data_IF_970965696025
#
_entry.id   IF_970965696025
#
_cell.length_a   1.000
_cell.length_b   1.000
_cell.length_c   1.000
_cell.angle_alpha   90.00
_cell.angle_beta   90.00
_cell.angle_gamma   90.00
#
_symmetry.space_group_name_H-M   'P 1'
#
loop_
_entity.id
_entity.type
_entity.pdbx_description
1 polymer ?
#
# COMPACT_ATOMS: atom_id res chain seq x y z
N UNK A 1 -0.50 4.92 24.52
CA UNK A 1 -0.55 6.19 23.67
C UNK A 1 -0.08 5.69 22.46
N UNK A 2 -0.93 5.27 21.48
CA UNK A 2 -0.48 5.06 19.92
C UNK A 2 0.15 6.08 19.07
N UNK A 3 1.28 5.13 18.05
CA UNK A 3 2.22 6.32 17.73
C UNK A 3 2.30 5.74 16.31
N UNK A 4 2.52 7.04 15.18
CA UNK A 4 2.84 6.67 13.90
C UNK A 4 3.79 5.12 13.61
N UNK A 5 4.60 4.73 14.31
CA UNK A 5 5.69 3.88 14.42
C UNK A 5 4.87 2.47 14.55
N UNK A 6 3.43 2.80 15.72
CA UNK A 6 3.17 1.12 15.54
C UNK A 6 2.41 0.96 14.16
N UNK A 7 2.25 2.25 13.53
CA UNK A 7 1.17 1.92 12.48
C UNK A 7 1.74 1.72 10.92
N UNK A 8 3.04 2.60 11.08
CA UNK A 8 3.87 2.68 9.51
C UNK A 8 4.45 1.29 9.21
N UNK A 9 4.57 0.69 7.83
CA UNK A 9 5.12 -0.46 7.79
C UNK A 9 7.00 -0.15 8.36
N UNK A 10 7.41 1.44 7.74
CA UNK A 10 8.57 1.64 8.51
C UNK A 10 9.15 1.46 9.43
N UNK A 11 7.89 1.47 10.40
CA UNK A 11 8.00 1.62 12.24
C UNK A 11 8.68 2.68 12.30
N UNK A 12 7.98 3.91 12.12
CA UNK A 12 9.17 5.24 12.34
C UNK A 12 7.51 5.96 12.55
N UNK A 13 7.84 7.01 13.76
CA UNK A 13 6.52 8.42 13.17
C UNK A 13 6.29 8.05 15.06
N UNK A 14 6.23 9.24 15.44
CA UNK A 14 5.91 9.99 16.95
C UNK A 14 4.65 9.38 17.37
N UNK A 15 4.27 10.08 18.80
CA UNK A 15 2.74 10.06 18.83
C UNK A 15 1.44 10.26 18.79
N UNK A 16 0.84 9.96 18.66
CA UNK A 16 -0.84 10.53 18.12
C UNK A 16 -1.12 10.56 19.13
N UNK A 17 -1.83 12.12 19.06
CA UNK A 17 -3.15 12.76 20.24
C UNK A 17 -4.49 12.45 20.32
N UNK A 18 -5.06 12.42 19.05
CA UNK A 18 -6.06 11.40 19.09
C UNK A 18 -6.71 10.84 17.82
N UNK A 19 -6.23 9.34 18.48
CA UNK A 19 -6.25 7.80 17.15
C UNK A 19 -7.82 7.61 17.34
N UNK A 20 -8.51 7.44 16.26
CA UNK A 20 -9.89 6.59 16.09
C UNK A 20 -10.03 5.63 15.40
N UNK A 21 -10.42 4.61 15.74
CA UNK A 21 -11.20 3.57 14.44
C UNK A 21 -12.53 3.14 14.57
N UNK A 22 -13.26 3.88 13.20
CA UNK A 22 -14.61 3.45 13.79
C UNK A 22 -15.05 2.25 12.76
N UNK A 23 -16.00 1.80 13.10
CA UNK A 23 -16.38 0.73 12.20
C UNK A 23 -17.61 0.57 11.86
N UNK A 24 -17.77 1.69 11.21
CA UNK A 24 -19.23 2.48 10.57
C UNK A 24 -18.90 3.53 9.71
N UNK A 25 -19.44 3.03 8.38
CA UNK A 25 -19.60 4.67 7.22
C UNK A 25 -19.99 5.83 8.02
N UNK A 26 -20.91 5.90 8.80
CA UNK A 26 -20.96 7.11 9.14
C UNK A 26 -20.16 7.39 10.26
N UNK A 27 -19.59 6.75 11.12
CA UNK A 27 -18.45 6.95 12.30
C UNK A 27 -17.53 7.68 11.28
N UNK A 28 -16.92 7.31 10.10
CA UNK A 28 -16.39 7.43 9.47
C UNK A 28 -15.98 8.93 9.16
N UNK A 29 -17.18 9.53 8.73
CA UNK A 29 -18.02 10.61 8.13
C UNK A 29 -17.70 11.54 9.29
N UNK A 30 -18.16 11.44 10.47
CA UNK A 30 -18.58 12.06 11.72
C UNK A 30 -16.66 12.21 12.18
N UNK A 31 -16.31 11.72 12.53
CA UNK A 31 -14.86 11.37 12.85
C UNK A 31 -13.64 12.33 11.82
N UNK A 32 -13.96 12.42 10.77
CA UNK A 32 -13.65 13.49 9.95
C UNK A 32 -14.24 14.75 9.58
N UNK A 33 -15.57 14.95 9.83
CA UNK A 33 -16.50 16.31 9.82
C UNK A 33 -16.10 16.84 11.36
N UNK A 34 -15.68 16.37 12.46
CA UNK A 34 -15.70 16.44 13.73
C UNK A 34 -13.94 16.74 13.58
N UNK A 35 -13.62 16.57 13.07
CA UNK A 35 -11.71 17.18 13.17
C UNK A 35 -11.83 18.14 11.84
N UNK A 36 -12.37 18.56 10.95
CA UNK A 36 -12.32 19.33 10.57
C UNK A 36 -13.33 20.51 10.40
N UNK A 37 -14.43 20.54 11.34
CA UNK A 37 -15.05 21.48 12.08
C UNK A 37 -14.25 22.13 13.11
N UNK A 38 -13.43 21.39 13.96
CA UNK A 38 -12.71 22.09 15.01
C UNK A 38 -11.76 22.88 14.09
N UNK A 39 -11.20 22.60 13.28
CA UNK A 39 -9.87 22.59 12.48
C UNK A 39 -8.38 22.24 12.97
N UNK A 40 -8.76 20.87 13.72
CA UNK A 40 -7.71 19.71 13.73
C UNK A 40 -6.95 19.17 12.77
N UNK A 41 -5.42 19.04 12.52
CA UNK A 41 -5.10 18.22 11.94
C UNK A 41 -5.73 17.00 11.78
N UNK A 42 -5.57 16.52 10.30
CA UNK A 42 -6.55 15.65 10.06
C UNK A 42 -5.74 14.65 9.30
N UNK A 43 -5.18 13.43 9.94
CA UNK A 43 -4.50 12.06 8.94
C UNK A 43 -5.43 11.04 9.04
N UNK A 44 -6.16 10.58 7.57
CA UNK A 44 -6.63 9.17 7.28
C UNK A 44 -5.69 8.51 6.94
N UNK A 45 -5.60 7.58 7.70
CA UNK A 45 -4.38 6.16 7.32
C UNK A 45 -5.11 4.88 6.80
N UNK A 46 -4.72 4.40 6.21
CA UNK A 46 -4.72 2.89 5.38
C UNK A 46 -3.84 1.75 6.40
N UNK A 47 -3.51 1.30 6.15
CA UNK A 47 -2.19 0.58 6.61
C UNK A 47 -0.78 1.17 6.87
N UNK A 48 -0.68 2.41 6.95
CA UNK A 48 0.78 3.29 6.88
C UNK A 48 1.79 2.81 5.78
N UNK A 49 1.69 2.03 4.96
CA UNK A 49 2.54 1.76 4.08
C UNK A 49 3.09 2.56 3.50
N UNK A 50 2.80 3.32 3.00
CA UNK A 50 3.28 5.06 1.95
C UNK A 50 3.10 5.97 2.81
N UNK A 51 4.21 6.34 3.91
CA UNK A 51 3.98 7.26 4.86
C UNK A 51 5.29 7.54 5.52
N UNK A 52 5.94 8.43 5.51
CA UNK A 52 7.20 8.85 6.29
C UNK A 52 6.54 10.20 7.12
N UNK A 53 6.85 9.87 8.90
CA UNK A 53 6.17 10.42 9.38
C UNK A 53 7.00 11.29 10.74
N UNK A 54 7.24 12.37 10.73
CA UNK A 54 8.27 12.66 11.50
C UNK A 54 7.30 12.29 13.14
N UNK A 55 8.82 11.53 14.07
CA UNK A 55 8.65 11.29 15.38
C UNK A 55 8.27 12.38 16.47
N UNK A 56 8.09 13.76 15.52
CA UNK A 56 6.93 14.74 16.56
C UNK A 56 5.85 14.29 17.20
N UNK A 57 4.95 14.93 18.17
CA UNK A 57 3.96 14.73 18.31
C UNK A 57 2.93 14.90 17.25
N UNK A 58 2.39 14.35 16.74
CA UNK A 58 0.87 14.86 15.96
C UNK A 58 -0.09 15.25 16.74
N UNK A 59 -0.68 16.81 16.51
CA UNK A 59 -1.62 17.67 17.80
C UNK A 59 -3.02 17.70 16.86
N UNK A 60 -2.76 16.63 16.25
CA UNK A 60 -4.64 16.40 15.56
C UNK A 60 -5.23 14.83 15.38
N UNK A 61 -6.12 14.87 14.81
CA UNK A 61 -6.95 13.33 14.94
C UNK A 61 -6.67 12.33 13.96
N UNK A 62 -6.03 11.02 14.23
CA UNK A 62 -6.02 9.91 12.98
C UNK A 62 -6.90 9.10 13.11
N UNK A 63 -7.35 9.09 12.01
CA UNK A 63 -8.69 8.05 11.74
C UNK A 63 -7.86 6.42 10.81
N UNK A 64 -8.48 5.67 11.53
CA UNK A 64 -8.64 4.22 10.22
C UNK A 64 -9.76 3.82 10.36
N UNK A 65 -9.78 3.96 8.92
CA UNK A 65 -11.54 3.02 8.54
C UNK A 65 -11.34 1.40 9.17
N UNK A 66 -12.28 0.86 10.21
CA UNK A 66 -11.82 -0.08 10.56
C UNK A 66 -12.96 -1.52 9.89
N UNK A 67 -13.50 -0.56 8.46
CA UNK A 67 -14.27 -1.54 8.07
C UNK A 67 -13.77 -1.99 7.17
N UNK A 68 -14.34 -3.51 6.46
CA UNK A 68 -13.59 -4.52 5.67
C UNK A 68 -14.47 -5.33 5.18
N UNK A 69 -16.21 -5.19 4.79
CA UNK A 69 -16.48 -5.93 4.15
C UNK A 69 -16.18 -5.73 2.54
N UNK A 70 -16.29 -7.10 2.09
CA UNK A 70 -16.50 -6.89 0.34
C UNK A 70 -17.86 -7.97 -0.23
N UNK A 71 -18.27 -7.00 -0.88
CA UNK A 71 -19.42 -7.85 -1.41
C UNK A 71 -19.53 -7.83 -2.86
N UNK A 72 -20.08 -8.92 -3.90
CA UNK A 72 -20.40 -9.05 -4.83
C UNK A 72 -21.74 -9.08 -5.21
N UNK A 73 -22.39 -8.06 -5.29
CA UNK A 73 -24.05 -7.65 -6.36
C UNK A 73 -24.42 -8.55 -7.37
N UNK A 74 -22.81 -8.53 -8.42
CA UNK A 74 -23.76 -9.95 -9.46
C UNK A 74 -23.57 -11.06 -8.81
N UNK A 75 -24.52 -12.17 -10.14
CA UNK A 75 -24.20 -13.13 -9.94
C UNK A 75 -22.90 -13.63 -10.48
N UNK A 76 -22.00 -14.15 -9.61
CA UNK A 76 -20.54 -14.39 -9.99
C UNK A 76 -20.19 -15.42 -11.34
N UNK A 77 -21.11 -16.22 -11.38
CA UNK A 77 -21.26 -17.41 -12.31
C UNK A 77 -22.01 -16.40 -13.59
N UNK A 78 -21.09 -15.94 -14.81
CA UNK A 78 -21.55 -16.08 -16.10
C UNK A 78 -22.65 -16.71 -16.76
N UNK A 79 -23.81 -16.69 -17.15
CA UNK A 79 -24.98 -16.97 -17.68
C UNK A 79 -23.72 -17.19 -19.42
N UNK A 80 -23.99 -18.42 -19.92
CA UNK A 80 -23.17 -18.87 -20.91
C UNK A 80 -23.54 -18.21 -22.65
N UNK A 81 -22.04 -17.45 -22.92
CA UNK A 81 -22.37 -16.54 -23.73
C UNK A 81 -23.16 -14.55 -23.44
N UNK A 82 -22.99 -14.68 -22.03
CA UNK A 82 -23.34 -13.36 -21.49
C UNK A 82 -21.88 -12.72 -20.81
N UNK A 83 -22.23 -11.21 -21.16
CA UNK A 83 -20.94 -10.81 -20.09
C UNK A 83 -20.42 -10.93 -19.01
N UNK A 84 -19.06 -11.21 -18.92
CA UNK A 84 -18.36 -11.93 -17.73
C UNK A 84 -17.55 -10.73 -16.84
N UNK A 85 -18.37 -9.61 -16.91
CA UNK A 85 -17.85 -8.41 -15.67
C UNK A 85 -18.44 -8.55 -14.74
N UNK A 86 -17.52 -8.32 -13.48
CA UNK A 86 -18.20 -8.54 -11.80
C UNK A 86 -17.91 -7.82 -11.30
N UNK A 87 -18.92 -6.99 -10.59
CA UNK A 87 -18.66 -6.07 -9.65
C UNK A 87 -18.39 -6.55 -8.43
N UNK A 88 -17.34 -5.91 -8.18
CA UNK A 88 -17.04 -6.27 -6.18
C UNK A 88 -16.76 -5.19 -5.54
N UNK A 89 -17.72 -4.62 -4.61
CA UNK A 89 -17.52 -3.32 -3.72
C UNK A 89 -16.67 -3.85 -2.62
N UNK A 90 -15.76 -2.76 -2.23
CA UNK A 90 -14.78 -2.83 -1.15
C UNK A 90 -14.84 -1.96 -0.06
N UNK A 91 -15.10 -1.63 1.22
CA UNK A 91 -14.69 -0.88 2.12
C UNK A 91 -13.47 -0.38 1.94
N UNK A 92 -13.04 0.69 2.37
CA UNK A 92 -11.78 1.61 2.18
C UNK A 92 -10.75 1.07 3.32
N UNK A 93 -11.25 0.81 4.61
CA UNK A 93 -10.42 0.13 5.39
C UNK A 93 -10.01 -1.67 4.93
N UNK A 94 -10.76 -1.78 4.14
CA UNK A 94 -10.23 -3.53 3.40
C UNK A 94 -8.68 -3.78 3.49
N UNK A 95 -7.84 -4.79 4.09
CA UNK A 95 -6.70 -4.88 3.54
C UNK A 95 -6.76 -5.48 2.16
N UNK A 96 -5.40 -4.71 1.55
CA UNK A 96 -5.77 -4.57 -0.23
C UNK A 96 -5.41 -6.79 -0.52
N UNK A 97 -4.64 -6.94 0.12
CA UNK A 97 -4.29 -8.37 -0.33
C UNK A 97 -5.27 -8.94 -0.11
N UNK A 98 -5.67 -8.90 1.21
CA UNK A 98 -6.72 -9.99 0.97
C UNK A 98 -8.35 -9.60 0.36
N UNK A 99 -8.64 -8.65 -0.34
CA UNK A 99 -9.23 -8.18 -1.19
C UNK A 99 -8.50 -8.71 -2.73
N UNK A 100 -7.67 -8.73 -3.10
CA UNK A 100 -7.05 -9.75 -3.90
C UNK A 100 -6.98 -11.20 -3.79
N UNK A 101 -6.74 -11.89 -2.45
CA UNK A 101 -6.90 -12.82 -2.39
C UNK A 101 -8.48 -13.49 -2.72
N UNK A 102 -9.32 -12.97 -2.23
CA UNK A 102 -10.54 -13.08 -2.10
C UNK A 102 -11.36 -13.16 -3.43
N UNK A 103 -10.34 -11.81 -4.53
CA UNK A 103 -11.09 -12.12 -6.03
C UNK A 103 -10.12 -12.95 -6.80
N UNK A 104 -9.21 -13.59 -6.35
CA UNK A 104 -8.56 -14.73 -7.05
C UNK A 104 -8.92 -16.12 -6.51
N UNK A 105 -9.71 -16.00 -5.60
CA UNK A 105 -10.41 -17.08 -4.69
C UNK A 105 -12.17 -17.65 -5.64
N UNK A 106 -12.32 -16.64 -5.98
CA UNK A 106 -13.61 -16.43 -6.53
C UNK A 106 -13.51 -16.63 -8.32
N UNK A 107 -12.30 -17.03 -8.79
CA UNK A 107 -11.98 -16.87 -9.82
C UNK A 107 -12.04 -15.15 -10.73
N UNK A 108 -11.98 -14.44 -10.63
CA UNK A 108 -12.18 -13.07 -11.03
C UNK A 108 -10.25 -12.36 -11.34
N UNK A 109 -10.55 -12.23 -12.41
CA UNK A 109 -9.15 -11.82 -13.17
C UNK A 109 -9.37 -9.80 -12.71
N UNK A 110 -7.99 -9.58 -13.15
CA UNK A 110 -7.93 -7.75 -13.10
C UNK A 110 -7.50 -7.14 -12.29
N UNK A 111 -6.68 -7.60 -10.88
CA UNK A 111 -5.60 -7.48 -9.88
C UNK A 111 -4.81 -8.05 -9.21
N UNK A 112 -5.09 -9.46 -9.73
CA UNK A 112 -3.82 -10.66 -9.76
C UNK A 112 -2.53 -10.03 -9.66
N UNK A 113 -2.14 -9.46 -10.92
CA UNK A 113 -0.96 -8.79 -10.67
C UNK A 113 -0.46 -7.72 -9.55
N UNK A 114 -1.63 -6.96 -8.82
CA UNK A 114 -0.92 -6.16 -7.64
C UNK A 114 -1.37 -7.16 -6.42
N UNK A 115 -0.73 -8.68 -6.57
CA UNK A 115 -1.13 -9.21 -5.12
C UNK A 115 0.02 -9.09 -3.80
N UNK A 116 -0.10 -8.48 -2.91
CA UNK A 116 1.15 -8.29 -2.07
C UNK A 116 1.52 -6.77 -1.64
N UNK A 117 0.51 -5.94 -2.64
CA UNK A 117 0.72 -4.43 -1.92
C UNK A 117 0.40 -4.42 -0.72
N UNK A 118 1.50 -3.70 -0.20
CA UNK A 118 0.58 -3.25 1.51
C UNK A 118 -0.39 -2.24 1.44
N UNK A 119 -1.15 -2.21 2.52
CA UNK A 119 -2.47 -1.26 2.82
C UNK A 119 -3.62 -1.52 2.65
N UNK A 120 -4.55 -0.57 1.78
CA UNK A 120 -5.91 -1.01 2.37
C UNK A 120 -6.29 -0.52 0.86
N UNK A 121 -7.79 -0.97 0.00
CA UNK A 121 -8.50 -0.69 -0.58
C UNK A 121 -8.85 0.95 -1.02
N UNK A 122 -8.78 1.40 0.09
CA UNK A 122 -9.20 2.86 -0.18
C UNK A 122 -7.87 3.88 -0.31
N UNK A 123 -6.67 3.05 -0.02
CA UNK A 123 -5.43 3.99 -0.30
C UNK A 123 -4.92 3.53 -1.63
N UNK A 124 -5.89 2.72 -2.17
CA UNK A 124 -5.08 2.34 -3.42
C UNK A 124 -5.14 3.17 -4.75
N UNK A 125 -6.53 3.25 -4.43
CA UNK A 125 -6.92 4.52 -5.72
C UNK A 125 -6.30 6.03 -5.30
N UNK A 126 -5.86 6.64 -4.44
CA UNK A 126 -5.28 7.55 -4.14
C UNK A 126 -3.98 7.86 -4.85
N UNK A 127 -3.06 6.52 -5.14
CA UNK A 127 -1.76 6.91 -5.64
C UNK A 127 -2.31 5.93 -7.01
N UNK A 128 -3.37 5.68 -7.43
CA UNK A 128 -3.53 4.58 -8.26
C UNK A 128 -2.02 3.43 -7.79
N UNK A 129 -2.51 2.76 -7.29
CA UNK A 129 -1.30 1.53 -7.28
C UNK A 129 -1.16 1.06 -8.09
N UNK A 130 0.07 0.39 -8.30
CA UNK A 130 0.73 -0.72 -9.89
C UNK A 130 1.80 -1.08 -9.47
N UNK A 131 2.03 -2.58 -10.10
CA UNK A 131 2.74 -3.67 -9.94
C UNK A 131 2.37 -3.97 -11.26
N UNK A 132 3.97 -4.90 -11.61
CA UNK A 132 4.22 -5.98 -13.12
C UNK A 132 3.07 -5.99 -13.95
N UNK A 133 3.00 -4.26 -14.13
CA UNK A 133 2.23 -4.23 -15.97
C UNK A 133 1.04 -3.95 -15.54
N UNK A 134 0.40 -3.97 -14.10
CA UNK A 134 -1.17 -3.53 -13.67
C UNK A 134 -1.13 -2.42 -12.89
N UNK A 135 -2.28 -1.67 -13.07
CA UNK A 135 -2.51 -0.61 -12.63
C UNK A 135 -4.06 -0.85 -11.84
N UNK A 136 -4.18 -0.13 -10.55
CA UNK A 136 -5.69 -0.38 -10.27
C UNK A 136 -6.80 0.27 -10.63
N UNK A 137 -6.58 1.66 -11.22
CA UNK A 137 -6.79 2.46 -11.95
C UNK A 137 -7.69 1.87 -13.37
N UNK A 138 -7.06 0.51 -14.10
CA UNK A 138 -7.73 -0.24 -14.94
C UNK A 138 -9.12 -0.79 -14.60
N UNK A 139 -8.76 -1.42 -13.31
CA UNK A 139 -10.38 -2.13 -12.85
C UNK A 139 -11.11 -1.53 -11.88
N UNK A 140 -11.01 -0.23 -11.54
CA UNK A 140 -11.88 0.89 -10.88
C UNK A 140 -12.85 0.83 -11.74
N UNK A 141 -14.34 0.71 -11.11
CA UNK A 141 -15.50 1.44 -11.91
C UNK A 141 -15.74 2.89 -11.34
N UNK A 142 -15.90 2.65 -10.21
CA UNK A 142 -16.10 3.62 -9.10
C UNK A 142 -15.80 3.75 -7.71
N UNK A 143 -15.57 5.24 -7.06
CA UNK A 143 -15.17 5.56 -5.59
C UNK A 143 -15.93 6.51 -5.15
N UNK A 144 -16.63 5.60 -4.08
CA UNK A 144 -17.16 6.70 -2.93
C UNK A 144 -16.32 7.20 -2.17
N UNK A 145 -16.70 8.48 -1.95
CA UNK A 145 -15.98 9.55 -1.45
C UNK A 145 -16.42 10.46 -0.73
N UNK A 146 -16.33 10.48 1.15
CA UNK A 146 -16.58 11.96 1.78
C UNK A 146 -15.89 13.23 0.91
N UNK A 147 -16.57 14.21 0.50
CA UNK A 147 -15.90 15.96 0.03
C UNK A 147 -16.17 15.92 1.38
N UNK A 148 -15.06 16.76 1.91
CA UNK A 148 -14.57 16.81 2.86
C UNK A 148 -15.52 18.95 2.73
N UNK A 149 -14.92 19.02 1.37
CA UNK A 149 -15.52 20.72 1.10
C UNK A 149 -16.58 20.75 1.09
N UNK A 150 -17.73 19.75 0.32
CA UNK A 150 -19.27 20.54 -0.09
C UNK A 150 -19.34 19.73 1.23
N UNK A 151 -18.94 18.90 2.25
CA UNK A 151 -19.94 18.30 3.04
C UNK A 151 -20.84 17.27 2.77
N UNK A 152 -20.56 16.29 1.52
CA UNK A 152 -21.38 15.53 0.87
C UNK A 152 -20.40 13.96 0.70
N UNK A 153 -21.68 12.93 0.41
CA UNK A 153 -21.17 12.00 -0.20
C UNK A 153 -20.99 11.62 -1.43
N UNK A 154 -20.20 11.87 -2.24
CA UNK A 154 -20.10 11.59 -3.84
C UNK A 154 -19.32 10.82 -4.75
N UNK A 155 -20.14 9.63 -5.50
CA UNK A 155 -19.54 8.95 -6.46
C UNK A 155 -18.56 9.45 -7.46
N UNK A 156 -17.16 9.15 -7.60
CA UNK A 156 -16.01 9.41 -8.59
C UNK A 156 -16.17 8.25 -9.51
N UNK A 157 -16.17 8.54 -10.87
CA UNK A 157 -15.85 7.56 -11.66
C UNK A 157 -14.68 7.50 -12.08
N UNK A 158 -13.72 6.14 -12.77
CA UNK A 158 -12.87 6.22 -12.96
C UNK A 158 -12.07 7.70 -14.23
N UNK A 159 -12.97 8.25 -14.75
CA UNK A 159 -12.92 9.30 -15.57
C UNK A 159 -12.79 10.30 -14.57
N UNK A 160 -13.27 10.77 -13.91
CA UNK A 160 -13.19 12.18 -13.01
C UNK A 160 -11.98 11.78 -11.72
N UNK A 161 -11.55 10.45 -11.61
CA UNK A 161 -10.54 9.98 -10.81
C UNK A 161 -9.15 10.42 -11.81
N UNK A 162 -9.17 10.76 -12.96
CA UNK A 162 -7.97 10.67 -13.50
C UNK A 162 -6.81 10.01 -12.96
N UNK A 163 -7.02 9.03 -13.30
CA UNK A 163 -5.98 7.62 -12.99
C UNK A 163 -4.66 8.28 -13.74
N UNK A 164 -3.19 8.24 -13.10
CA UNK A 164 -2.27 8.60 -14.25
C UNK A 164 -1.02 7.40 -13.33
N UNK A 165 0.08 7.84 -13.20
CA UNK A 165 1.45 6.63 -13.00
C UNK A 165 1.78 7.65 -11.67
N UNK A 166 1.17 6.68 -10.35
CA UNK A 166 1.42 7.01 -8.94
C UNK A 166 0.27 8.11 -9.06
N UNK A 167 -0.39 8.76 -9.46
CA UNK A 167 -1.20 9.65 -9.06
C UNK A 167 -3.00 10.03 -9.67
N UNK A 168 -3.78 10.21 -8.85
CA UNK A 168 -5.05 10.78 -9.11
C UNK A 168 -5.69 11.92 -8.47
N UNK A 169 -6.78 12.21 -9.52
CA UNK A 169 -7.61 13.34 -8.58
C UNK A 169 -7.58 13.57 -7.25
N UNK A 170 -7.66 12.72 -6.50
CA UNK A 170 -7.49 12.50 -4.90
C UNK A 170 -6.37 12.96 -4.49
N UNK A 171 -5.27 12.39 -4.58
CA UNK A 171 -3.43 12.72 -4.67
C UNK A 171 -3.46 14.03 -4.62
N UNK A 172 -3.50 14.64 -5.91
CA UNK A 172 -3.46 16.06 -6.44
C UNK A 172 -4.35 16.96 -5.66
N UNK A 173 -5.78 16.21 -5.31
CA UNK A 173 -6.23 17.31 -4.16
C UNK A 173 -5.67 17.87 -2.92
N UNK A 174 -4.06 17.62 -2.47
CA UNK A 174 -3.50 17.43 -1.76
C UNK A 174 -2.35 18.27 -1.57
N UNK A 175 -1.82 18.30 -2.84
CA UNK A 175 -0.50 18.48 -3.36
C UNK A 175 -0.96 19.53 -4.26
N UNK A 176 0.38 20.46 -4.10
CA UNK A 176 0.24 21.85 -5.27
C UNK A 176 1.30 21.59 -6.36
N UNK A 177 1.84 20.86 -6.07
CA UNK A 177 2.98 20.19 -6.83
C UNK A 177 3.23 18.73 -6.54
N UNK A 178 4.45 18.11 -7.29
CA UNK A 178 4.55 16.56 -6.58
C UNK A 178 5.78 16.87 -5.62
N UNK A 179 5.61 15.83 -4.58
CA UNK A 179 5.49 16.23 -3.48
C UNK A 179 6.00 17.68 -2.74
N UNK A 180 4.78 18.46 -2.90
CA UNK A 180 4.74 20.22 -2.19
C UNK A 180 3.48 20.03 -1.61
N UNK A 181 3.03 19.66 -0.28
CA UNK A 181 1.73 19.62 -0.19
C UNK A 181 0.95 20.67 -0.47
N UNK A 182 -0.21 20.73 -0.62
CA UNK A 182 -1.09 21.97 -0.45
C UNK A 182 -1.43 22.46 0.88
N UNK A 183 -1.99 24.01 0.64
CA UNK A 183 -2.28 25.00 1.49
C UNK A 183 -3.77 24.33 2.57
N UNK A 184 -4.04 23.51 1.61
CA UNK A 184 -5.41 22.65 2.22
C UNK A 184 -5.32 20.90 1.89
N UNK A 185 -6.40 20.58 2.74
CA UNK A 185 -6.09 19.10 2.42
C UNK A 185 -5.10 18.02 2.63
N UNK A 186 -4.12 18.81 3.56
CA UNK A 186 -2.64 17.56 3.71
C UNK A 186 -2.98 17.17 4.97
N UNK A 187 -1.99 16.14 5.33
CA UNK A 187 -1.93 15.18 4.67
C UNK A 187 -3.29 14.20 4.30
N UNK A 188 -4.73 14.39 4.47
CA UNK A 188 -5.27 13.67 3.94
C UNK A 188 -6.47 14.44 3.15
N UNK A 189 -6.67 13.66 1.77
CA UNK A 189 -7.00 14.89 0.59
C UNK A 189 -8.48 14.96 0.76
N UNK A 190 -8.54 16.20 -0.19
CA UNK A 190 -10.10 16.66 0.23
C UNK A 190 -10.95 15.11 0.18
N UNK A 191 -10.61 14.75 -0.69
CA UNK A 191 -11.89 13.65 -0.95
C UNK A 191 -11.48 12.29 0.05
N UNK A 192 -12.15 11.48 1.10
CA UNK A 192 -11.94 10.95 1.87
C UNK A 192 -13.16 9.38 1.24
N UNK A 193 -11.94 8.16 1.00
CA UNK A 193 -12.40 7.36 0.46
C UNK A 193 -13.21 5.91 1.00
N UNK A 194 -14.62 6.15 0.93
CA UNK A 194 -15.40 5.23 1.71
C UNK A 194 -16.04 3.79 1.15
N UNK A 195 -15.77 3.65 -0.08
CA UNK A 195 -15.67 2.34 -0.32
C UNK A 195 -15.26 2.46 -1.91
N UNK A 196 -14.74 1.16 -2.71
CA UNK A 196 -14.17 1.20 -3.68
C UNK A 196 -15.39 0.18 -5.03
N UNK A 197 -15.52 0.43 -6.02
CA UNK A 197 -16.29 -0.35 -6.53
C UNK A 197 -15.26 -1.01 -7.93
N UNK A 198 -15.03 -2.30 -7.93
CA UNK A 198 -14.03 -2.79 -9.15
C UNK A 198 -14.85 -3.30 -10.22
N UNK A 199 -14.55 -3.46 -11.29
CA UNK A 199 -15.20 -4.11 -12.55
C UNK A 199 -14.36 -5.19 -12.96
N UNK A 200 -14.31 -6.33 -12.48
CA UNK A 200 -13.29 -7.54 -12.93
C UNK A 200 -14.05 -8.24 -13.54
N UNK A 201 -13.13 -9.27 -14.17
CA UNK A 201 -13.84 -10.05 -15.07
C UNK A 201 -13.85 -11.62 -14.42
N UNK A 202 -15.13 -12.72 -14.64
CA UNK A 202 -14.73 -13.72 -14.43
C UNK A 202 -13.97 -14.59 -15.41
N UNK A 203 -12.96 -15.03 -14.91
CA UNK A 203 -11.91 -15.92 -15.82
C UNK A 203 -11.19 -16.99 -14.43
N UNK A 204 -10.96 -17.89 -15.02
CA UNK A 204 -9.62 -18.96 -14.23
C UNK A 204 -8.46 -18.12 -14.76
N UNK A 205 -8.09 -17.72 -15.65
CA UNK A 205 -6.94 -17.41 -15.87
C UNK A 205 -6.62 -15.65 -15.98
N UNK A 206 -5.79 -15.15 -15.54
CA UNK A 206 -4.75 -13.72 -16.25
C UNK A 206 -3.74 -13.61 -17.01
N UNK A 207 -3.32 -12.64 -17.54
CA UNK A 207 -2.76 -11.97 -18.83
C UNK A 207 -0.93 -11.09 -17.47
N UNK A 208 -0.16 -12.26 -18.03
CA UNK A 208 1.23 -11.87 -17.52
C UNK A 208 1.68 -10.60 -18.26
N UNK A 209 1.46 -9.46 -17.86
CA UNK A 209 1.55 -7.97 -18.01
C UNK A 209 3.48 -7.69 -18.30
N UNK A 210 4.15 -8.34 -17.54
CA UNK A 210 5.36 -7.56 -17.70
C UNK A 210 6.98 -8.75 -17.54
N UNK A 211 7.36 -7.87 -17.78
CA UNK A 211 9.08 -8.90 -18.18
C UNK A 211 9.41 -9.86 -16.79
N UNK A 212 9.92 -9.32 -16.16
CA UNK A 212 10.29 -9.72 -14.80
C UNK A 212 9.23 -10.79 -13.98
N UNK A 213 7.85 -10.53 -14.31
CA UNK A 213 6.78 -11.56 -13.62
C UNK A 213 6.66 -12.53 -15.16
N UNK A 214 7.04 -12.50 -16.36
CA UNK A 214 6.81 -13.41 -16.71
C UNK A 214 8.17 -14.40 -17.18
N UNK A 215 9.46 -13.63 -16.99
CA UNK A 215 10.89 -14.45 -16.68
C UNK A 215 10.33 -15.60 -15.72
N UNK A 216 9.90 -15.20 -14.46
CA UNK A 216 10.01 -15.50 -12.78
C UNK A 216 8.84 -17.08 -13.53
N UNK A 217 7.81 -17.31 -14.12
CA UNK A 217 6.37 -17.82 -14.33
C UNK A 217 7.43 -18.60 -15.49
N UNK A 218 8.72 -18.44 -16.45
CA UNK A 218 9.18 -19.12 -17.84
C UNK A 218 8.10 -19.05 -18.67
N UNK A 219 7.58 -17.64 -19.15
CA UNK A 219 6.69 -17.75 -20.21
C UNK A 219 6.73 -16.30 -20.98
N UNK A 220 6.07 -15.81 -21.81
CA UNK A 220 6.41 -14.83 -22.38
C UNK A 220 5.32 -13.39 -22.11
N UNK A 221 5.38 -12.41 -22.26
CA UNK A 221 4.84 -11.29 -21.90
C UNK A 221 3.57 -11.09 -22.80
N UNK A 222 2.27 -11.85 -22.22
CA UNK A 222 1.20 -11.69 -22.70
C UNK A 222 0.76 -13.09 -22.88
N UNK A 223 1.57 -13.92 -22.43
CA UNK A 223 0.57 -15.12 -22.29
C UNK A 223 -0.22 -14.95 -21.38
N UNK A 224 -1.16 -16.20 -21.19
CA UNK A 224 -2.40 -16.59 -20.36
C UNK A 224 -2.16 -17.43 -19.60
N UNK A 225 -2.23 -17.40 -17.94
CA UNK A 225 -2.46 -18.82 -16.88
C UNK A 225 -3.14 -18.44 -15.68
N UNK A 226 -3.44 -19.33 -15.13
CA UNK A 226 -4.35 -19.50 -14.15
C UNK A 226 -3.63 -18.14 -13.21
N UNK A 227 -4.75 -17.40 -12.57
CA UNK A 227 -4.52 -16.35 -11.68
C UNK A 227 -3.67 -16.29 -10.53
N UNK A 228 -4.51 -17.25 -9.82
CA UNK A 228 -3.30 -18.03 -8.59
C UNK A 228 -1.93 -18.10 -8.57
N UNK A 229 -2.00 -18.85 -10.24
CA UNK A 229 -0.11 -19.02 -10.33
C UNK A 229 0.36 -17.43 -10.66
N UNK A 230 -0.30 -16.69 -11.70
CA UNK A 230 -0.16 -15.27 -11.07
C UNK A 230 0.39 -14.92 -9.65
N UNK A 231 -0.56 -14.45 -9.15
CA UNK A 231 -0.40 -14.01 -7.61
C UNK A 231 0.70 -14.30 -7.12
N UNK A 232 0.95 -16.43 -7.11
CA UNK A 232 1.88 -16.66 -6.55
C UNK A 232 3.17 -16.23 -6.80
N UNK A 233 3.46 -16.28 -8.12
CA UNK A 233 4.42 -15.70 -8.45
C UNK A 233 4.71 -14.29 -7.86
N UNK A 234 4.15 -13.28 -8.23
CA UNK A 234 4.06 -11.87 -8.00
C UNK A 234 4.48 -11.96 -6.46
N UNK A 235 3.77 -12.33 -5.36
CA UNK A 235 4.43 -12.87 -4.39
C UNK A 235 5.87 -13.08 -3.70
N UNK A 236 6.54 -14.05 -4.58
CA UNK A 236 8.01 -14.26 -4.74
C UNK A 236 8.61 -13.40 -5.21
N UNK A 237 8.50 -12.93 -6.19
CA UNK A 237 8.87 -11.92 -6.79
C UNK A 237 9.08 -10.51 -6.14
N UNK A 238 8.19 -10.53 -5.14
CA UNK A 238 8.09 -9.07 -4.46
C UNK A 238 9.00 -9.08 -2.75
N UNK A 239 8.35 -10.50 -2.36
CA UNK A 239 9.72 -11.03 -1.69
C UNK A 239 11.48 -10.74 -1.43
N UNK A 240 11.07 -11.73 -2.75
CA UNK A 240 12.51 -11.42 -2.85
C UNK A 240 13.48 -9.96 -3.54
N UNK A 241 12.68 -9.24 -3.10
CA UNK A 241 12.65 -7.40 -2.85
C UNK A 241 12.65 -6.60 -2.11
N UNK A 242 12.19 -7.66 -0.73
CA UNK A 242 11.64 -6.55 0.20
C UNK A 242 10.59 -5.85 0.29
N UNK A 243 9.90 -5.98 -0.73
CA UNK A 243 8.39 -5.31 -1.30
C UNK A 243 7.41 -5.71 -0.64
N UNK A 244 7.40 -6.36 -0.08
CA UNK A 244 6.21 -7.32 0.95
C UNK A 244 6.31 -6.66 2.25
N UNK A 245 5.23 -6.40 3.47
CA UNK A 245 5.31 -6.45 4.90
C UNK A 245 5.89 -7.09 5.64
N UNK A 246 6.56 -7.10 6.58
CA UNK A 246 6.57 -7.92 7.62
C UNK A 246 5.59 -8.40 8.26
N UNK A 247 5.25 -9.92 8.04
CA UNK A 247 4.13 -10.39 8.41
C UNK A 247 4.01 -10.28 10.35
N UNK A 248 5.08 -10.30 11.16
CA UNK A 248 4.57 -9.99 12.11
C UNK A 248 4.16 -8.55 13.09
N UNK A 249 3.89 -7.48 12.20
CA UNK A 249 3.50 -6.25 12.21
C UNK A 249 2.11 -6.52 12.86
N UNK A 250 1.37 -7.60 12.20
CA UNK A 250 0.14 -7.91 12.19
C UNK A 250 -0.21 -8.78 13.95
N UNK A 251 0.68 -9.38 14.69
CA UNK A 251 0.60 -9.47 16.26
C UNK A 251 1.19 -8.00 16.89
N UNK A 252 1.57 -6.88 16.52
CA UNK A 252 1.12 -5.85 17.33
C UNK A 252 -0.32 -5.15 17.49
N UNK A 253 -0.55 -4.76 19.24
CA UNK A 253 -1.86 -4.70 19.15
C UNK A 253 -2.62 -3.16 18.38
N UNK A 254 -1.64 -2.80 18.27
CA UNK A 254 -1.74 -1.49 16.90
C UNK A 254 -2.56 -2.27 15.61
N UNK A 255 -2.22 -3.15 15.11
CA UNK A 255 -2.46 -3.64 13.79
C UNK A 255 -3.00 -4.80 13.54
N UNK A 256 -3.37 -5.56 15.17
CA UNK A 256 -4.43 -6.59 14.78
C UNK A 256 -5.86 -6.54 14.15
N UNK A 257 -5.99 -7.45 13.79
CA UNK A 257 -7.08 -7.64 13.15
C UNK A 257 -7.45 -6.81 12.01
N UNK A 258 -6.46 -6.34 11.48
CA UNK A 258 -6.18 -5.45 10.17
C UNK A 258 -6.02 -5.91 8.78
N UNK A 259 -5.90 -7.37 8.66
CA UNK A 259 -6.05 -8.55 7.88
C UNK A 259 -6.39 -9.86 8.49
N UNK A 260 -7.06 -10.45 7.49
CA UNK A 260 -7.53 -11.70 7.52
C UNK A 260 -6.54 -12.55 8.36
N UNK A 261 -6.83 -13.34 9.60
CA UNK A 261 -5.87 -14.35 10.21
C UNK A 261 -5.26 -15.43 9.21
N UNK A 262 -5.96 -16.04 8.49
CA UNK A 262 -5.44 -16.85 7.74
C UNK A 262 -4.29 -16.18 7.01
N UNK A 263 -4.92 -15.36 6.12
CA UNK A 263 -3.88 -14.58 5.11
C UNK A 263 -2.42 -14.24 6.16
N UNK A 264 -2.53 -13.93 7.17
CA UNK A 264 -1.48 -13.10 8.59
C UNK A 264 -0.70 -14.81 8.44
N UNK A 265 -1.48 -16.02 8.89
CA UNK A 265 -0.72 -17.00 9.02
C UNK A 265 0.57 -17.87 8.26
N UNK A 266 -0.31 -17.41 6.93
CA UNK A 266 0.23 -18.43 5.33
C UNK A 266 1.30 -17.12 5.16
N UNK A 267 1.06 -15.98 5.36
CA UNK A 267 2.63 -14.97 5.18
C UNK A 267 3.54 -14.97 6.60
N UNK A 268 3.18 -15.22 7.96
CA UNK A 268 4.46 -15.33 8.72
C UNK A 268 4.76 -16.70 8.27
N UNK A 269 4.20 -17.72 8.02
CA UNK A 269 4.89 -19.04 7.59
C UNK A 269 5.71 -19.03 6.29
N UNK A 270 5.67 -18.14 5.81
CA UNK A 270 6.32 -18.01 4.38
C UNK A 270 7.27 -16.85 4.18
N UNK A 271 7.47 -16.40 5.84
CA UNK A 271 8.14 -15.10 6.08
C UNK A 271 9.55 -15.59 6.99
N UNK A 272 8.96 -16.85 7.98
CA UNK A 272 9.84 -17.78 9.43
C UNK A 272 9.84 -18.90 9.88
N UNK A 273 9.14 -19.79 8.30
CA UNK A 273 9.15 -20.64 7.91
C UNK A 273 8.27 -21.54 9.65
N UNK A 274 8.52 -22.98 9.93
CA UNK A 274 8.19 -23.58 10.98
C UNK A 274 7.78 -22.75 12.21
N UNK A 275 8.79 -22.18 12.33
CA UNK A 275 8.76 -21.04 13.89
C UNK A 275 7.31 -19.81 13.69
N UNK A 276 6.69 -19.76 12.59
CA UNK A 276 5.60 -19.20 13.01
C UNK A 276 4.11 -20.40 13.00
N UNK A 277 4.61 -21.21 12.92
CA UNK A 277 3.23 -22.47 13.78
C UNK A 277 3.02 -22.24 15.13
N UNK A 278 4.28 -21.26 15.71
CA UNK A 278 4.32 -21.23 17.54
C UNK A 278 3.12 -19.61 18.00
N UNK A 279 3.02 -18.93 16.86
CA UNK A 279 2.99 -17.62 17.24
C UNK A 279 1.28 -17.73 17.06
N UNK A 280 0.93 -16.92 17.99
CA UNK A 280 -0.80 -16.66 17.97
C UNK A 280 -0.74 -15.48 17.63
N UNK A 281 -1.85 -15.71 15.82
CA UNK A 281 -1.97 -15.02 15.31
C UNK A 281 -3.50 -14.69 15.76
N UNK A 282 -3.94 -13.48 16.52
CA UNK A 282 -5.19 -13.39 16.69
C UNK A 282 -6.26 -13.09 15.66
N UNK A 283 -7.58 -13.71 16.17
CA UNK A 283 -8.70 -13.57 14.89
C UNK A 283 -9.24 -12.69 14.62
N UNK A 284 -10.01 -12.36 13.50
CA UNK A 284 -10.27 -10.97 12.58
C UNK A 284 -11.44 -11.41 13.02
N UNK A 285 -11.84 -9.56 13.97
CA UNK A 285 -13.46 -9.44 14.04
C UNK A 285 -13.91 -9.94 13.12
N UNK A 286 -15.15 -11.15 12.94
CA UNK A 286 -16.23 -10.74 11.85
C UNK A 286 -15.85 -11.60 10.78
N UNK A 287 -14.95 -12.32 10.73
CA UNK A 287 -13.87 -13.11 9.89
C UNK A 287 -14.65 -14.68 9.72
N UNK A 288 -15.42 -14.47 10.59
CA UNK A 288 -17.02 -15.50 10.57
C UNK A 288 -17.33 -15.11 8.97
N UNK A 289 -16.69 -15.11 7.65
CA UNK A 289 -17.38 -15.07 6.74
C UNK A 289 -19.01 -15.74 6.17
N UNK A 290 -19.81 -14.56 6.27
CA UNK A 290 -20.69 -14.86 5.43
C UNK A 290 -20.75 -14.67 3.73
N UNK A 291 -19.77 -16.21 3.71
CA UNK A 291 -19.47 -17.23 2.61
C UNK A 291 -20.79 -17.61 2.49
N UNK A 292 -21.78 -17.75 3.19
CA UNK A 292 -23.13 -17.99 3.63
C UNK A 292 -23.84 -18.68 2.53
N UNK A 293 -23.55 -17.48 1.72
CA UNK A 293 -24.43 -18.26 0.21
C UNK A 293 -24.06 -19.21 -0.85
N UNK A 294 -22.51 -19.41 -0.36
CA UNK A 294 -21.78 -20.97 -1.33
C UNK A 294 -21.79 -22.14 -0.19
N UNK A 295 -22.21 -22.40 1.15
CA UNK A 295 -22.34 -23.38 1.92
C UNK A 295 -23.08 -23.76 2.84
N UNK A 296 -24.77 -23.88 1.76
CA UNK A 296 -25.45 -25.08 2.79
C UNK A 296 -24.96 -26.66 2.83
N UNK A 297 -24.28 -26.76 4.16
CA UNK A 297 -24.52 -28.16 4.64
C UNK A 297 -23.96 -28.40 6.12
N UNK A 298 -23.93 -28.71 6.86
CA UNK A 298 -23.38 -29.28 8.51
C UNK A 298 -23.10 -28.24 9.79
N UNK A 299 -24.56 -28.31 10.13
CA UNK A 299 -24.73 -28.04 11.60
C UNK A 299 -23.68 -28.08 12.90
N UNK A 300 -24.12 -27.69 13.68
CA UNK A 300 -24.27 -27.43 15.13
C UNK A 300 -22.97 -27.24 16.00
N UNK A 301 -23.35 -25.79 16.65
CA UNK A 301 -23.12 -25.55 18.21
C UNK A 301 -21.96 -24.91 19.10
N UNK A 302 -22.43 -23.62 19.25
CA UNK A 302 -22.50 -22.73 20.67
C UNK A 302 -21.11 -22.44 21.25
N UNK A 303 -21.19 -21.18 21.22
CA UNK A 303 -20.67 -20.19 22.58
C UNK A 303 -19.18 -20.48 23.19
N UNK A 304 -18.58 -19.05 23.76
CA UNK A 304 -18.66 -17.98 25.05
C UNK A 304 -17.71 -17.19 24.61
N UNK A 305 -17.90 -15.80 24.59
CA UNK A 305 -17.10 -15.01 24.60
C UNK A 305 -16.63 -14.27 26.17
N UNK A 306 -15.03 -13.97 26.64
CA UNK A 306 -14.37 -13.58 27.48
C UNK A 306 -13.58 -12.47 27.05
N UNK A 307 -13.18 -10.88 27.00
CA UNK A 307 -11.99 -9.95 27.01
C UNK A 307 -11.44 -10.37 27.99
N UNK A 308 -10.34 -10.29 27.68
CA UNK A 308 -9.39 -9.48 28.59
C UNK A 308 -8.04 -8.41 28.22
N UNK A 309 -8.49 -7.39 29.11
CA UNK A 309 -7.62 -6.23 28.52
C UNK A 309 -6.04 -6.44 29.28
N UNK A 310 -4.86 -5.91 28.47
CA UNK A 310 -3.78 -5.25 28.89
C UNK A 310 -3.11 -4.78 28.06
N UNK A 311 -2.39 -3.65 28.17
CA UNK A 311 -1.96 -2.71 27.84
C UNK A 311 -0.37 -2.75 28.23
N UNK A 312 0.70 -3.14 27.58
CA UNK A 312 2.10 -2.32 27.35
C UNK A 312 2.76 -1.95 26.23
N UNK A 313 4.13 -0.77 26.12
CA UNK A 313 4.43 -0.39 25.42
C UNK A 313 5.00 -0.80 23.86
N UNK A 314 4.57 -0.19 22.73
CA UNK A 314 5.38 -0.39 21.72
C UNK A 314 6.92 -0.67 21.79
N UNK A 315 7.72 -1.69 20.73
CA UNK A 315 8.78 -1.49 20.45
C UNK A 315 9.52 -3.41 20.94
N UNK A 316 8.60 -4.18 21.48
CA UNK A 316 8.98 -5.36 21.91
C UNK A 316 8.40 -6.78 21.46
N UNK A 317 8.27 -6.90 19.95
CA UNK A 317 7.95 -7.81 19.32
C UNK A 317 9.06 -9.04 19.23
N UNK A 318 10.04 -8.49 19.19
CA UNK A 318 11.78 -8.86 19.52
C UNK A 318 11.68 -9.55 20.74
N UNK A 319 11.55 -9.75 21.88
CA UNK A 319 12.18 -10.53 22.56
C UNK A 319 11.41 -12.06 23.29
N UNK A 320 10.06 -12.08 23.08
CA UNK A 320 10.08 -13.36 23.59
C UNK A 320 8.58 -13.99 22.21
N UNK A 321 9.19 -13.27 20.77
CA UNK A 321 8.29 -14.66 19.75
C UNK A 321 9.64 -15.57 18.89
N UNK A 322 10.73 -15.59 19.11
CA UNK A 322 11.84 -16.52 18.52
C UNK A 322 12.02 -15.54 17.50
N UNK A 323 11.13 -15.11 16.55
CA UNK A 323 11.31 -14.46 15.56
C UNK A 323 12.66 -13.15 15.26
N UNK A 324 13.44 -13.28 14.13
CA UNK A 324 14.34 -12.06 14.03
C UNK A 324 13.20 -11.18 13.06
N UNK A 325 14.00 -9.74 13.27
CA UNK A 325 13.16 -8.17 12.58
C UNK A 325 13.65 -8.46 11.11
N UNK A 326 12.66 -8.97 9.84
CA UNK A 326 13.54 -8.26 8.23
C UNK A 326 13.43 -7.29 8.19
N UNK A 327 14.36 -6.68 8.84
CA UNK A 327 14.70 -5.07 8.78
C UNK A 327 14.72 -4.32 7.04
N UNK A 328 14.94 -4.97 6.18
CA UNK A 328 14.59 -5.14 4.57
C UNK A 328 13.24 -4.77 4.12
N UNK A 329 12.16 -5.31 5.00
CA UNK A 329 10.47 -5.11 4.54
C UNK A 329 9.83 -3.84 5.77
N UNK A 330 10.75 -3.47 6.65
CA UNK A 330 10.97 -2.18 7.10
C UNK A 330 10.97 -0.81 6.35
N UNK A 331 10.12 -0.77 5.57
CA UNK A 331 10.40 0.63 4.69
C UNK A 331 8.80 0.88 4.15
N UNK A 332 9.00 2.01 3.48
CA UNK A 332 7.56 2.37 2.36
C UNK A 332 7.43 2.01 1.02
N UNK A 333 8.27 0.80 0.82
CA UNK A 333 8.34 0.34 -0.69
C UNK A 333 9.17 1.27 -1.35
N UNK A 334 9.66 1.20 -2.87
CA UNK A 334 9.66 1.92 -3.39
C UNK A 334 9.62 3.44 -2.55
N UNK A 335 10.80 3.80 -2.55
CA UNK A 335 10.51 5.52 -1.57
C UNK A 335 10.64 6.56 -3.20
N UNK A 336 10.59 6.28 -3.95
CA UNK A 336 11.03 7.30 -5.31
C UNK A 336 10.31 6.83 -6.32
N UNK A 337 9.55 7.58 -6.81
CA UNK A 337 9.21 7.34 -8.11
C UNK A 337 9.88 7.38 -9.27
N UNK A 338 9.47 6.55 -10.55
CA UNK A 338 10.61 6.66 -11.61
C UNK A 338 10.25 7.99 -12.30
N UNK A 339 11.56 8.78 -12.62
CA UNK A 339 10.86 9.87 -13.09
C UNK A 339 10.76 10.22 -14.72
N UNK A 340 10.04 10.56 -14.92
CA UNK A 340 9.56 11.16 -16.47
C UNK A 340 9.96 12.13 -16.71
N UNK A 341 10.91 12.36 -18.11
CA UNK A 341 11.73 13.05 -18.80
C UNK A 341 11.04 13.72 -20.13
N UNK A 342 11.77 14.53 -20.01
CA UNK A 342 11.66 14.98 -21.79
C UNK A 342 12.68 14.21 -22.51
N UNK A 343 12.65 14.36 -23.56
CA UNK A 343 13.38 14.19 -24.60
C UNK A 343 15.09 14.53 -24.54
N UNK A 344 15.13 15.70 -24.36
CA UNK A 344 16.23 16.74 -24.21
C UNK A 344 16.92 15.75 -22.64
N UNK A 345 16.17 15.62 -21.49
CA UNK A 345 16.74 15.16 -20.44
C UNK A 345 17.47 13.68 -20.35
N UNK A 346 16.29 12.80 -21.12
CA UNK A 346 16.83 11.44 -21.20
C UNK A 346 17.68 11.11 -22.06
N UNK A 347 18.21 12.16 -23.11
CA UNK A 347 19.11 12.16 -24.21
C UNK A 347 20.75 12.23 -23.55
N UNK A 348 20.77 12.85 -22.26
CA UNK A 348 21.66 13.19 -21.34
C UNK A 348 22.14 12.02 -20.75
N UNK A 349 20.80 10.96 -20.17
CA UNK A 349 21.20 9.53 -19.76
C UNK A 349 22.32 8.46 -20.71
N UNK A 350 23.33 8.12 -19.74
CA UNK A 350 23.76 6.40 -20.37
C UNK A 350 23.02 5.89 -20.93
N UNK A 351 23.73 5.08 -22.37
CA UNK A 351 22.73 4.87 -23.42
C UNK A 351 22.18 3.15 -22.59
N UNK A 352 22.58 2.66 -21.64
CA UNK A 352 21.91 1.76 -20.77
C UNK A 352 21.02 1.88 -20.10
N UNK A 353 20.76 3.15 -19.75
CA UNK A 353 19.50 3.61 -18.57
C UNK A 353 18.33 2.73 -19.65
N UNK A 354 17.76 2.65 -18.57
CA UNK A 354 16.07 2.10 -19.19
C UNK A 354 15.47 2.79 -19.48
N UNK A 355 14.51 3.27 -20.38
CA UNK A 355 13.28 3.79 -21.23
C UNK A 355 12.32 3.64 -21.65
N UNK A 356 11.59 3.73 -21.32
CA UNK A 356 9.97 3.37 -21.55
C UNK A 356 9.18 4.61 -21.66
N UNK A 357 8.27 4.59 -23.54
CA UNK A 357 7.28 5.40 -23.22
C UNK A 357 6.28 6.08 -22.18
N UNK A 358 6.18 7.53 -21.76
CA UNK A 358 5.10 7.50 -21.16
C UNK A 358 4.82 9.17 -21.66
N UNK A 359 3.50 9.56 -20.74
CA UNK A 359 3.13 11.12 -20.87
C UNK A 359 3.62 11.92 -19.39
N UNK A 360 4.54 13.00 -20.67
CA UNK A 360 4.27 14.21 -19.22
C UNK A 360 3.13 14.86 -18.55
N UNK A 361 3.44 15.45 -17.32
CA UNK A 361 2.67 15.79 -17.05
C UNK A 361 1.14 16.81 -17.66
N UNK A 362 1.38 17.33 -18.87
CA UNK A 362 0.91 18.41 -19.49
C UNK A 362 0.32 17.15 -20.97
N UNK A 363 0.54 15.77 -20.95
CA UNK A 363 0.05 15.09 -21.80
C UNK A 363 0.84 15.13 -23.05
N UNK A 364 2.22 15.60 -22.68
CA UNK A 364 2.93 15.38 -24.24
C UNK A 364 4.46 14.01 -24.14
N UNK A 365 4.74 14.24 -25.17
CA UNK A 365 5.56 12.36 -25.19
C UNK A 365 6.31 12.67 -24.15
N UNK A 366 7.06 11.63 -23.16
CA UNK A 366 7.86 11.56 -22.14
C UNK A 366 8.39 10.62 -22.54
N UNK A 367 9.73 10.39 -21.54
CA UNK A 367 10.70 9.03 -21.53
C UNK A 367 10.69 8.79 -19.85
N UNK A 368 9.75 7.55 -19.42
CA UNK A 368 10.14 7.04 -17.95
C UNK A 368 11.22 6.36 -17.70
N UNK A 369 12.34 6.46 -16.99
CA UNK A 369 13.83 6.04 -16.69
C UNK A 369 13.52 4.97 -15.31
N UNK A 370 14.10 4.18 -15.24
CA UNK A 370 14.30 3.60 -14.02
C UNK A 370 14.70 4.11 -12.61
N UNK A 371 14.06 4.91 -11.97
CA UNK A 371 15.17 5.19 -10.42
C UNK A 371 15.95 3.95 -9.78
N UNK A 372 15.67 2.95 -9.63
CA UNK A 372 16.20 1.85 -9.29
C UNK A 372 17.52 1.81 -9.86
N UNK A 373 18.03 2.23 -11.28
CA UNK A 373 18.97 1.90 -11.99
C UNK A 373 19.58 3.21 -11.43
N UNK A 374 19.41 4.55 -11.55
CA UNK A 374 20.06 5.86 -11.54
C UNK A 374 20.44 5.77 -10.21
N UNK A 375 19.94 5.24 -8.67
CA UNK A 375 20.55 5.21 -7.71
C UNK A 375 22.14 4.24 -7.72
N UNK A 376 21.61 3.10 -8.25
CA UNK A 376 22.76 2.43 -8.43
C UNK A 376 23.53 2.56 -8.98
N UNK A 377 23.31 3.22 -10.20
CA UNK A 377 24.57 4.03 -10.66
C UNK A 377 25.10 5.22 -10.58
N UNK A 378 24.99 5.69 -9.59
CA UNK A 378 25.36 7.08 -8.66
C UNK A 378 25.90 6.54 -7.74
N UNK A 379 26.34 5.74 -7.59
CA UNK A 379 27.01 4.60 -6.28
C UNK A 379 26.65 4.02 -5.12
N UNK A 380 24.90 4.08 -5.11
CA UNK A 380 23.96 4.26 -3.76
C UNK A 380 23.75 2.58 -3.71
N UNK A 381 24.34 1.53 -3.71
CA UNK A 381 24.50 0.12 -4.23
C UNK A 381 23.19 -0.60 -2.89
N UNK A 382 22.74 -1.42 -3.10
CA UNK A 382 21.98 -2.15 -2.13
C UNK A 382 22.63 -1.98 -0.71
N UNK A 383 22.32 -2.27 0.49
CA UNK A 383 22.59 -2.05 1.70
C UNK A 383 23.68 -0.65 2.14
N UNK A 384 23.78 0.05 1.11
CA UNK A 384 24.67 1.61 1.27
C UNK A 384 23.65 2.20 2.79
N UNK A 385 24.56 3.08 3.32
CA UNK A 385 24.23 3.86 4.13
C UNK A 385 25.31 4.71 4.41
N UNK A 386 24.60 5.89 4.96
CA UNK A 386 25.24 7.44 4.86
C UNK A 386 26.54 7.20 5.93
N UNK A 387 26.86 6.82 6.88
CA UNK A 387 27.90 6.26 7.75
C UNK A 387 27.46 4.45 8.60
N UNK A 388 28.59 4.05 8.75
CA UNK A 388 28.62 2.35 9.40
C UNK A 388 27.60 2.35 10.48
N UNK A 389 27.49 2.98 11.34
CA UNK A 389 26.79 3.19 12.27
C UNK A 389 25.10 3.78 12.05
N UNK A 390 24.82 4.16 10.68
CA UNK A 390 23.52 4.76 10.30
C UNK A 390 22.98 3.82 10.58
N UNK A 391 21.71 4.40 11.21
CA UNK A 391 20.23 3.22 11.31
C UNK A 391 19.20 3.53 10.32
N UNK A 392 19.40 4.04 9.68
CA UNK A 392 18.77 4.01 8.04
C UNK A 392 20.08 3.59 7.38
N UNK A 393 18.82 2.86 5.97
CA UNK A 393 20.06 1.87 5.14
C UNK A 393 19.07 1.66 3.98
N UNK A 394 19.72 2.06 2.75
CA UNK A 394 19.22 1.30 1.21
C UNK A 394 19.01 -0.38 2.08
N UNK A 395 17.89 -0.78 1.33
CA UNK A 395 17.32 -2.29 1.01
C UNK A 395 18.49 -3.38 0.93
N UNK A 396 18.76 -4.37 1.62
CA UNK A 396 20.12 -5.30 0.57
C UNK A 396 19.54 -6.06 -0.52
N UNK A 397 17.82 -5.90 -0.67
CA UNK A 397 16.91 -6.98 -1.57
C UNK A 397 16.88 -5.69 -2.87
N UNK A 398 16.45 -4.25 -2.54
CA UNK A 398 16.73 -4.08 -3.69
C UNK A 398 16.71 -2.17 -3.48
N UNK A 399 17.42 -1.61 -4.07
CA UNK A 399 17.50 0.09 -4.06
C UNK A 399 17.22 1.16 -4.19
N UNK A 400 15.42 0.84 -4.10
CA UNK A 400 14.44 1.86 -4.26
C UNK A 400 13.61 1.44 -2.43
N UNK A 401 14.46 0.87 -1.83
CA UNK A 401 13.74 0.25 -0.08
C UNK A 401 14.68 1.44 0.39
N UNK A 402 14.06 2.35 1.09
CA UNK A 402 14.68 2.78 2.05
C UNK A 402 13.95 1.90 3.51
N UNK A 403 15.39 2.03 4.43
CA UNK A 403 14.46 0.63 5.44
C UNK A 403 15.17 1.54 6.86
N UNK A 404 14.68 1.25 7.78
CA UNK A 404 14.94 1.03 9.10
C UNK A 404 15.80 0.27 9.81
N UNK A 405 16.87 0.06 9.40
CA UNK A 405 18.15 -1.09 10.48
C UNK A 405 17.83 -1.16 11.68
N UNK A 406 16.55 -0.64 11.99
CA UNK A 406 16.47 -0.80 13.66
C UNK A 406 16.52 0.27 14.58
N UNK A 407 15.53 1.38 15.33
CA UNK A 407 16.01 2.45 16.16
C UNK A 407 15.60 3.63 15.15
N UNK A 408 15.84 3.63 13.78
CA UNK A 408 16.28 4.79 12.87
C UNK A 408 14.75 5.98 13.18
N UNK A 409 15.20 7.58 13.20
CA UNK A 409 14.20 8.12 13.88
C UNK A 409 13.51 8.48 12.14
N UNK A 410 12.48 9.35 11.84
CA UNK A 410 12.02 10.09 10.42
C UNK A 410 13.22 10.62 9.85
N UNK A 411 13.90 11.70 10.97
CA UNK A 411 15.00 12.37 10.57
C UNK A 411 16.63 11.27 9.82
N UNK A 412 16.53 10.47 9.97
CA UNK A 412 17.44 9.85 9.95
C UNK A 412 17.29 8.58 8.67
N UNK A 413 16.35 8.60 8.05
CA UNK A 413 15.02 8.29 6.66
C UNK A 413 15.51 9.25 5.94
N UNK A 414 15.10 10.83 6.40
CA UNK A 414 15.14 11.61 5.40
C UNK A 414 16.75 12.06 4.88
N UNK A 415 17.87 12.01 5.80
CA UNK A 415 19.24 12.31 5.86
C UNK A 415 19.65 11.16 4.84
N UNK A 416 19.41 10.30 4.50
CA UNK A 416 19.54 9.01 3.52
C UNK A 416 18.81 9.33 2.21
N UNK A 417 17.37 10.07 2.26
CA UNK A 417 16.78 9.82 1.36
C UNK A 417 17.35 11.59 0.33
N UNK A 418 17.86 12.50 0.83
CA UNK A 418 18.42 13.84 0.69
C UNK A 418 19.84 13.46 0.20
N UNK A 419 20.53 12.66 0.54
CA UNK A 419 22.49 11.92 0.29
C UNK A 419 21.50 11.49 -1.05
N UNK A 420 20.72 10.17 -1.69
CA UNK A 420 20.30 9.41 -2.65
C UNK A 420 19.54 10.40 -3.88
N UNK A 421 18.77 11.66 -3.22
CA UNK A 421 18.25 12.58 -4.25
C UNK A 421 19.73 13.57 -4.73
N UNK A 422 20.75 13.93 -4.38
CA UNK A 422 21.70 15.19 -4.29
C UNK A 422 22.64 13.86 -5.04
N UNK A 423 22.59 13.03 -5.11
CA UNK A 423 24.04 12.58 -5.71
C UNK A 423 23.20 12.09 -6.84
N UNK A 424 22.21 11.27 -7.56
CA UNK A 424 21.53 11.42 -8.51
C UNK A 424 21.13 12.61 -9.34
N UNK A 425 21.06 13.92 -8.72
CA UNK A 425 20.90 15.07 -8.85
C UNK A 425 22.06 15.54 -9.96
N UNK A 426 23.12 15.19 -8.63
CA UNK A 426 24.87 15.34 -9.49
C UNK A 426 25.08 14.62 -10.42
N UNK A 427 25.00 13.40 -10.51
CA UNK A 427 25.00 12.56 -11.75
C UNK A 427 24.32 12.75 -12.42
N UNK A 428 23.03 13.18 -12.91
CA UNK A 428 22.39 12.98 -14.07
C UNK A 428 21.47 14.13 -14.17
N UNK A 429 21.65 15.36 -13.54
CA UNK A 429 20.75 16.06 -13.57
C UNK A 429 19.25 16.00 -13.35
N UNK A 430 18.94 15.09 -12.51
CA UNK A 430 17.70 14.24 -12.62
C UNK A 430 17.39 14.32 -10.51
N UNK A 431 16.22 15.25 -10.11
CA UNK A 431 15.89 15.20 -9.33
C UNK A 431 14.70 14.45 -8.58
N UNK A 432 14.88 13.00 -8.05
CA UNK A 432 14.20 12.18 -7.66
C UNK A 432 13.36 12.71 -6.69
N UNK A 433 11.88 12.39 -6.97
CA UNK A 433 10.33 12.57 -6.10
C UNK A 433 10.20 11.64 -5.38
N UNK A 434 10.01 11.59 -4.07
CA UNK A 434 9.48 10.43 -2.96
C UNK A 434 7.94 10.45 -3.36
N UNK A 435 7.67 9.35 -3.27
CA UNK A 435 6.50 8.45 -3.83
C UNK A 435 5.66 8.39 -2.47
N UNK A 436 6.47 8.27 -1.06
CA UNK A 436 5.50 8.25 0.46
C UNK A 436 4.96 9.92 0.69
N UNK A 437 3.58 9.74 1.66
CA UNK A 437 3.11 11.00 1.78
C UNK A 437 4.44 11.51 3.06
N UNK A 438 4.97 12.69 3.27
CA UNK A 438 5.30 12.99 4.08
C UNK A 438 4.74 13.98 5.29
N UNK A 439 4.64 13.41 6.30
CA UNK A 439 4.12 14.29 7.17
C UNK A 439 4.82 14.95 8.52
N UNK A 440 4.99 16.32 9.00
CA UNK A 440 5.28 16.81 9.89
C UNK A 440 7.06 17.15 9.67
N UNK A 441 7.29 16.81 8.43
CA UNK A 441 8.52 17.22 7.94
C UNK A 441 8.88 17.33 6.68
N UNK A 442 9.98 18.32 6.02
CA UNK A 442 10.05 18.70 4.45
C UNK A 442 11.27 17.63 3.92
N UNK A 443 11.19 17.06 2.58
CA UNK A 443 11.98 16.47 2.01
C UNK A 443 12.62 16.94 0.48
N UNK A 444 12.23 18.28 0.73
CA UNK A 444 13.12 18.67 -0.60
C UNK A 444 14.06 19.30 -0.19
#
# INVERSE_FOLDING_TARGET
MTTFAELTTIGVGGPIARFIKPTTRVGVIEAVEEADAKGLPLCVIGGGSNMLVSDTPFPGVVVRDARRAITVPDEVAPVEGGDRTVHVNAEAGCNWDDFVAFTVELGLEGVEGLSGIPGTVGASVVQNIGAYGQEVGASVESVEVWDRRDKRTTDLTAQDLKFGYRSSALKSSMYAAPATPAGEFFPTPRYVVLSVTFALRHSATGTVGYGQLAKALGVEVGDRMETRAIRNAVLKVRASKGMLEDAARYLNPAMEGTKRADQVRIALRAQYGDVADSLAVPETPGSDSDTSVAAERLVSNTADTELVSQSTAASAVTVDSGIAPDYDRHSCGSFFMNPILTAEQAARLPEDAPRFDAALPDGTPGVKTSAAWLIDHAGFHKGFKTAEDAKAGLSTMHTLALTNRGGASAADVAELARAVQDGVEAAYGVRLVPEPVIVGMDLR
#
